data_IF_054266651012
#
_entry.id   IF_054266651012
#
_cell.length_a   1.000
_cell.length_b   1.000
_cell.length_c   1.000
_cell.angle_alpha   90.00
_cell.angle_beta   90.00
_cell.angle_gamma   90.00
#
_symmetry.space_group_name_H-M   'P 1'
#
loop_
_entity.id
_entity.type
_entity.pdbx_description
1 polymer ?
#
# COMPACT_ATOMS: atom_id res chain seq x y z
N UNK A 1 13.33 -24.38 -7.81
CA UNK A 1 13.13 -23.06 -9.12
C UNK A 1 12.87 -21.60 -7.62
N UNK A 2 13.55 -20.91 -7.79
CA UNK A 2 13.29 -19.77 -7.15
C UNK A 2 11.70 -19.15 -7.52
N UNK A 3 10.60 -18.89 -6.73
CA UNK A 3 10.10 -18.24 -7.58
C UNK A 3 9.81 -16.76 -7.58
N UNK A 4 9.74 -15.63 -8.68
CA UNK A 4 10.29 -14.63 -8.43
C UNK A 4 8.64 -13.95 -7.71
N UNK A 5 9.00 -13.19 -7.06
CA UNK A 5 8.03 -12.38 -6.01
C UNK A 5 8.42 -10.59 -6.56
N UNK A 6 7.58 -10.18 -7.10
CA UNK A 6 7.79 -8.62 -7.69
C UNK A 6 8.27 -7.93 -5.78
N UNK A 7 7.38 -8.24 -5.25
CA UNK A 7 7.44 -7.77 -3.25
C UNK A 7 8.61 -7.88 -2.82
N UNK A 8 9.07 -9.11 -3.03
CA UNK A 8 10.35 -9.80 -1.94
C UNK A 8 11.35 -8.71 -3.13
N UNK A 9 11.09 -8.28 -4.33
CA UNK A 9 12.19 -7.20 -5.17
C UNK A 9 12.31 -6.21 -4.25
N UNK A 10 11.35 -5.51 -3.87
CA UNK A 10 11.01 -4.47 -3.67
C UNK A 10 11.63 -4.04 -2.21
N UNK A 11 11.37 -5.62 -1.36
CA UNK A 11 11.95 -5.65 -0.29
C UNK A 11 13.46 -5.78 0.07
N UNK A 12 14.31 -6.38 -1.17
CA UNK A 12 15.60 -6.40 -1.10
C UNK A 12 15.95 -4.96 -2.37
N UNK A 13 15.64 -4.22 -2.71
CA UNK A 13 15.83 -2.91 -3.19
C UNK A 13 16.34 -3.51 -4.82
N UNK A 14 16.11 -4.96 -5.42
CA UNK A 14 16.43 -5.03 -6.69
C UNK A 14 15.17 -4.29 -7.84
N UNK A 15 14.11 -4.04 -7.40
CA UNK A 15 13.23 -3.21 -8.08
C UNK A 15 12.87 -1.99 -7.25
N UNK A 16 12.43 -0.84 -7.87
CA UNK A 16 12.48 0.39 -7.55
C UNK A 16 10.87 0.53 -7.20
N UNK A 17 10.34 1.57 -6.21
CA UNK A 17 9.20 1.44 -5.80
C UNK A 17 9.30 2.64 -4.80
N UNK A 18 8.33 3.29 -4.52
CA UNK A 18 7.96 4.91 -3.89
C UNK A 18 7.48 4.48 -2.29
N UNK A 19 8.73 4.42 -1.49
CA UNK A 19 8.39 3.09 -0.18
C UNK A 19 8.12 4.37 0.72
N UNK A 20 6.90 4.55 1.31
CA UNK A 20 6.53 5.89 2.34
C UNK A 20 6.56 4.83 3.87
N UNK A 21 7.10 3.69 4.34
CA UNK A 21 6.99 3.74 5.31
C UNK A 21 7.92 2.17 5.67
N UNK A 22 8.93 2.00 6.41
CA UNK A 22 10.13 0.78 6.52
C UNK A 22 10.35 0.60 8.03
N UNK A 23 10.10 -0.40 8.59
CA UNK A 23 10.56 -0.75 9.77
C UNK A 23 10.77 -2.61 9.69
N UNK A 24 11.53 -3.14 10.59
CA UNK A 24 11.95 -4.41 10.55
C UNK A 24 11.22 -5.37 10.03
N UNK A 25 9.77 -5.38 10.28
CA UNK A 25 9.09 -6.33 10.01
C UNK A 25 8.57 -6.20 8.77
N UNK A 26 8.00 -4.70 8.14
CA UNK A 26 7.03 -4.74 7.34
C UNK A 26 7.55 -3.46 6.40
N UNK A 27 7.08 -3.22 5.35
CA UNK A 27 7.41 -2.13 4.33
C UNK A 27 6.07 -1.29 3.88
N UNK A 28 5.80 -0.71 3.74
CA UNK A 28 4.46 -0.03 2.85
C UNK A 28 5.27 0.92 1.65
N UNK A 29 4.37 0.61 0.20
CA UNK A 29 5.12 1.39 -0.55
C UNK A 29 3.92 1.94 -1.54
N UNK A 30 3.69 3.11 -2.61
CA UNK A 30 2.78 3.42 -3.50
C UNK A 30 2.27 1.90 -4.60
N UNK A 31 0.81 2.10 -4.25
CA UNK A 31 0.57 1.46 -5.19
C UNK A 31 0.74 2.18 -7.08
N UNK A 32 0.97 1.38 -7.79
CA UNK A 32 1.12 1.75 -9.25
C UNK A 32 0.15 1.88 -9.82
N UNK A 33 -1.10 1.02 -9.63
CA UNK A 33 -2.26 1.18 -9.81
C UNK A 33 -3.39 1.88 -9.02
N UNK A 34 -3.52 3.18 -8.98
CA UNK A 34 -4.04 3.48 -7.45
C UNK A 34 -5.18 4.01 -8.02
N UNK A 35 -6.08 3.41 -6.70
CA UNK A 35 -7.58 3.53 -6.86
C UNK A 35 -8.31 5.10 -6.66
N UNK A 36 -7.30 5.80 -5.62
CA UNK A 36 -7.48 7.35 -5.36
C UNK A 36 -5.91 7.66 -5.08
N UNK A 37 -5.61 9.21 -4.79
CA UNK A 37 -4.19 9.78 -4.39
C UNK A 37 -4.36 9.10 -3.19
N UNK A 38 -2.79 8.94 -2.70
CA UNK A 38 -2.08 7.64 -1.39
C UNK A 38 -3.02 6.48 -1.28
N UNK A 39 -3.21 5.54 -2.47
CA UNK A 39 -3.44 3.90 -2.54
C UNK A 39 -1.93 3.14 -1.97
N UNK A 40 -1.54 2.92 -1.42
CA UNK A 40 -0.19 2.27 -0.74
C UNK A 40 -0.82 0.89 -0.49
N UNK A 41 0.19 0.07 -0.44
CA UNK A 41 0.17 -1.38 0.21
C UNK A 41 1.14 -1.60 1.54
N UNK A 42 0.50 -2.21 2.21
CA UNK A 42 1.27 -2.53 3.47
C UNK A 42 1.95 -4.23 3.26
N UNK A 43 3.14 -4.83 3.12
CA UNK A 43 3.15 -6.00 3.16
C UNK A 43 4.45 -6.29 4.48
N UNK A 44 4.30 -7.85 4.69
CA UNK A 44 5.44 -8.11 5.27
C UNK A 44 6.39 -8.07 4.87
N UNK A 45 7.88 -8.29 4.99
CA UNK A 45 9.11 -8.33 4.68
C UNK A 45 9.45 -9.40 4.36
N UNK A 46 9.35 -11.00 5.17
CA UNK A 46 9.36 -11.96 4.76
C UNK A 46 8.12 -12.45 3.57
N UNK A 47 8.10 -13.54 2.85
CA UNK A 47 7.67 -13.98 2.21
C UNK A 47 6.84 -14.75 2.83
N UNK A 48 4.74 -14.21 2.41
CA UNK A 48 4.06 -14.73 2.81
C UNK A 48 2.97 -14.76 1.99
N UNK A 49 2.60 -15.71 1.67
CA UNK A 49 1.59 -15.79 0.64
C UNK A 49 0.39 -15.39 0.39
N UNK A 50 -0.47 -15.55 1.48
CA UNK A 50 -1.60 -15.46 2.10
C UNK A 50 -1.97 -15.23 3.45
N UNK A 51 -3.44 -14.81 3.66
CA UNK A 51 -3.73 -14.73 5.71
C UNK A 51 -3.71 -16.48 6.01
N UNK A 52 -3.52 -17.36 5.19
CA UNK A 52 -3.41 -18.66 5.55
C UNK A 52 -2.11 -19.02 5.91
N UNK A 53 -1.22 -18.44 5.27
CA UNK A 53 0.39 -18.64 5.34
C UNK A 53 0.89 -17.97 6.42
N UNK A 54 -0.09 -16.93 6.84
CA UNK A 54 0.50 -15.58 8.33
C UNK A 54 0.29 -16.56 9.40
N UNK A 55 1.66 -15.89 10.26
CA UNK A 55 1.51 -16.29 11.41
C UNK A 55 1.11 -15.05 12.62
N UNK A 56 0.84 -15.67 13.81
CA UNK A 56 0.30 -14.54 14.41
C UNK A 56 1.32 -13.21 14.72
N UNK A 57 2.50 -13.33 14.72
CA UNK A 57 3.65 -12.78 14.46
C UNK A 57 3.45 -11.38 13.66
N UNK A 58 3.43 -12.48 11.95
CA UNK A 58 3.55 -11.24 11.28
C UNK A 58 1.94 -10.37 11.27
N UNK A 59 0.73 -11.51 11.33
CA UNK A 59 -0.14 -10.58 11.83
C UNK A 59 -0.43 -9.01 12.42
N UNK A 60 0.22 -9.73 13.51
CA UNK A 60 0.36 -8.40 14.52
C UNK A 60 1.35 -6.83 13.90
N UNK A 61 2.62 -7.38 13.27
CA UNK A 61 3.25 -6.42 12.68
C UNK A 61 2.31 -5.72 11.70
N UNK A 62 1.88 -6.21 11.30
CA UNK A 62 1.68 -5.81 9.37
C UNK A 62 0.10 -4.81 10.14
N UNK A 63 -0.85 -5.26 10.89
CA UNK A 63 -1.99 -4.57 11.48
C UNK A 63 -1.23 -3.10 12.15
N UNK A 64 0.24 -3.29 12.79
CA UNK A 64 0.99 -2.50 13.48
C UNK A 64 1.38 -1.22 12.50
N UNK A 65 1.73 -1.93 11.32
CA UNK A 65 2.31 -1.12 9.69
C UNK A 65 1.65 -0.31 9.63
N UNK A 66 -0.26 -1.23 9.14
CA UNK A 66 -1.08 -0.37 8.63
C UNK A 66 -1.75 0.89 9.51
N UNK A 67 -1.53 0.52 10.70
CA UNK A 67 -2.00 1.67 11.89
C UNK A 67 -0.93 2.90 11.57
N UNK A 68 0.23 2.61 11.57
CA UNK A 68 1.52 3.47 11.43
C UNK A 68 1.13 4.63 9.90
N UNK A 69 0.85 3.68 9.07
CA UNK A 69 1.00 4.00 7.55
C UNK A 69 -0.65 5.16 7.63
N UNK A 70 -1.63 4.44 7.92
CA UNK A 70 -3.10 5.07 8.13
C UNK A 70 -2.78 6.32 8.94
N UNK A 71 -2.05 6.51 9.75
CA UNK A 71 -1.83 7.46 10.64
C UNK A 71 -0.98 8.80 9.68
N UNK A 72 0.10 8.45 9.46
CA UNK A 72 0.76 9.25 8.05
C UNK A 72 -0.45 9.67 7.01
N UNK A 73 -1.10 8.93 6.46
CA UNK A 73 -1.95 9.04 5.00
C UNK A 73 -2.84 10.18 5.92
N UNK A 74 -3.57 9.98 7.20
CA UNK A 74 -4.81 10.75 7.73
C UNK A 74 -3.82 12.18 7.78
N UNK A 75 -2.70 12.28 8.87
CA UNK A 75 -2.11 13.81 9.01
C UNK A 75 -1.73 14.67 7.54
N UNK A 76 -1.65 13.46 6.39
CA UNK A 76 -0.53 14.17 5.64
C UNK A 76 -1.23 14.72 4.28
N UNK A 77 -2.68 13.47 4.35
CA UNK A 77 -3.59 13.87 3.28
C UNK A 77 -4.86 14.16 3.27
N UNK A 78 -5.48 14.16 4.40
CA UNK A 78 -6.30 14.48 5.37
C UNK A 78 -7.87 13.83 4.42
N UNK A 79 -7.20 12.48 4.27
CA UNK A 79 -8.89 11.65 4.10
C UNK A 79 -9.91 12.00 5.08
N UNK A 80 -11.88 11.91 4.46
CA UNK A 80 -12.09 11.57 4.71
C UNK A 80 -12.56 10.41 5.66
N UNK A 81 -11.95 9.41 5.27
CA UNK A 81 -12.06 8.20 5.87
C UNK A 81 -10.94 7.10 4.55
N UNK A 82 -10.56 5.75 5.55
CA UNK A 82 -9.62 5.14 4.74
C UNK A 82 -10.18 3.23 5.10
N UNK A 83 -10.26 2.84 3.54
CA UNK A 83 -10.28 1.34 3.48
C UNK A 83 -8.93 0.09 3.11
N UNK A 84 -8.87 -0.48 4.18
CA UNK A 84 -8.15 -1.61 4.40
C UNK A 84 -8.60 -2.57 3.72
N UNK A 85 -7.72 -3.48 2.35
CA UNK A 85 -8.89 -4.13 2.02
C UNK A 85 -7.42 -5.20 1.49
N UNK A 86 -7.83 -6.87 1.90
CA UNK A 86 -6.57 -7.67 1.80
C UNK A 86 -7.48 -8.37 1.26
N UNK A 87 -6.84 -9.00 0.12
CA UNK A 87 -7.36 -10.50 -1.23
C UNK A 87 -7.08 -11.58 -0.58
N UNK A 88 -7.26 -12.66 -0.42
CA UNK A 88 -6.69 -13.87 -0.36
C UNK A 88 -7.47 -14.87 -1.61
N UNK A 89 -6.37 -15.25 -1.79
CA UNK A 89 -6.85 -16.33 -3.55
C UNK A 89 -6.89 -15.96 -4.77
N UNK A 90 -6.81 -16.46 -5.80
CA UNK A 90 -7.19 -15.87 -7.25
C UNK A 90 -8.84 -15.42 -7.32
N UNK A 91 -9.40 -16.38 -6.20
CA UNK A 91 -10.75 -16.37 -7.02
C UNK A 91 -11.90 -14.76 -6.56
N UNK A 92 -10.58 -14.53 -4.59
CA UNK A 92 -10.82 -12.91 -4.26
C UNK A 92 -9.73 -11.89 -4.78
N UNK A 93 -9.94 -11.84 -5.57
CA UNK A 93 -8.73 -11.00 -6.52
C UNK A 93 -7.68 -10.75 -6.61
N UNK A 94 -7.10 -11.80 -5.48
CA UNK A 94 -5.34 -11.68 -5.20
C UNK A 94 -4.66 -11.81 -6.78
N UNK A 95 -4.03 -10.82 -6.90
CA UNK A 95 -2.71 -10.75 -8.48
C UNK A 95 -1.53 -11.11 -7.90
N UNK A 96 -1.03 -10.16 -6.75
CA UNK A 96 -0.07 -10.88 -6.38
C UNK A 96 -0.30 -11.21 -5.05
N UNK A 97 1.02 -12.18 -4.75
CA UNK A 97 0.63 -14.00 -3.87
C UNK A 97 1.78 -13.19 -3.04
N UNK A 98 2.17 -12.28 -2.60
CA UNK A 98 2.96 -11.96 -1.45
C UNK A 98 1.84 -11.49 -0.72
N UNK A 99 1.49 -11.49 0.94
CA UNK A 99 0.26 -11.02 1.65
C UNK A 99 0.64 -9.69 1.51
N UNK A 100 -0.02 -9.17 1.38
CA UNK A 100 -0.43 -7.33 1.12
C UNK A 100 -2.26 -7.24 1.56
N UNK A 101 -2.05 -5.77 2.49
CA UNK A 101 -3.35 -5.30 2.71
C UNK A 101 -3.16 -3.67 1.63
N UNK A 102 -4.48 -3.08 1.01
CA UNK A 102 -4.51 -2.02 0.33
C UNK A 102 -5.03 -1.07 1.50
N UNK A 103 -4.23 -0.29 1.51
CA UNK A 103 -4.67 1.19 2.28
C UNK A 103 -5.29 2.27 1.40
N UNK A 104 -6.52 2.64 1.12
CA UNK A 104 -7.05 3.37 -0.01
C UNK A 104 -7.69 5.13 0.52
N UNK A 105 -7.04 5.61 0.97
CA UNK A 105 -7.60 6.92 1.43
C UNK A 105 -9.25 7.35 0.18
N UNK A 106 -10.18 7.80 1.38
CA UNK A 106 -11.12 8.14 0.49
C UNK A 106 -11.72 9.43 0.97
N UNK A 107 -11.90 10.37 -0.12
CA UNK A 107 -12.45 11.55 -0.24
C UNK A 107 -13.58 12.43 -0.39
N UNK A 108 -14.54 11.35 -0.44
CA UNK A 108 -16.03 11.62 -0.04
C UNK A 108 -16.91 11.35 -1.40
N UNK A 109 -16.84 12.14 -2.44
CA UNK A 109 -17.04 11.74 -3.80
C UNK A 109 -16.63 10.56 -5.16
N UNK A 110 -14.94 10.13 -4.31
CA UNK A 110 -14.56 8.96 -5.31
C UNK A 110 -15.62 7.47 -5.33
N UNK A 111 -15.98 7.26 -6.49
CA UNK A 111 -16.20 6.24 -7.09
C UNK A 111 -15.86 4.52 -6.79
N UNK A 112 -15.74 3.92 -5.86
CA UNK A 112 -15.30 2.71 -5.95
C UNK A 112 -16.47 1.64 -6.64
N UNK A 113 -15.78 1.20 -7.74
CA UNK A 113 -16.86 -0.23 -8.15
C UNK A 113 -16.36 -1.09 -7.87
N UNK A 114 -16.98 -2.40 -7.30
CA UNK A 114 -16.80 -3.26 -7.23
C UNK A 114 -17.27 -4.64 -8.54
N UNK A 115 -16.42 -5.16 -9.15
CA UNK A 115 -14.60 -5.34 -9.48
C UNK A 115 -14.03 -3.87 -9.61
N UNK A 116 -13.25 -3.54 -8.84
CA UNK A 116 -12.72 -2.45 -8.98
C UNK A 116 -12.03 -2.38 -10.63
N UNK A 117 -12.10 -1.56 -11.70
CA UNK A 117 -11.19 -1.37 -12.73
C UNK A 117 -9.95 -0.54 -12.24
N UNK A 118 -9.27 -1.29 -12.90
CA UNK A 118 -7.54 -0.99 -12.55
C UNK A 118 -6.78 -0.62 -13.73
N UNK A 119 -6.03 0.89 -13.35
CA UNK A 119 -5.92 1.67 -14.10
C UNK A 119 -4.58 2.16 -14.11
N UNK A 120 -2.95 1.88 -14.56
CA UNK A 120 -2.12 3.18 -14.22
C UNK A 120 -2.19 4.18 -13.83
N UNK A 121 -1.37 4.81 -12.63
CA UNK A 121 -1.63 5.69 -12.12
C UNK A 121 -0.74 6.62 -12.90
N UNK A 122 -0.61 7.95 -12.62
CA UNK A 122 0.10 8.91 -13.18
C UNK A 122 1.84 8.90 -12.52
N UNK A 123 3.05 8.47 -12.81
CA UNK A 123 3.94 8.07 -12.00
C UNK A 123 4.44 9.32 -10.95
N UNK A 124 4.26 10.85 -11.96
CA UNK A 124 4.95 12.04 -10.93
C UNK A 124 3.80 11.93 -10.21
N UNK A 125 2.88 11.78 -10.18
CA UNK A 125 1.53 12.49 -9.02
C UNK A 125 2.00 11.27 -7.98
N UNK A 126 2.23 10.15 -8.37
CA UNK A 126 2.46 8.76 -7.65
C UNK A 126 3.88 9.10 -6.82
N UNK A 127 5.09 9.56 -7.12
CA UNK A 127 6.01 9.70 -6.91
C UNK A 127 5.73 11.10 -5.73
N UNK A 128 4.96 12.30 -6.02
CA UNK A 128 4.83 13.50 -5.39
C UNK A 128 4.23 13.36 -4.12
N UNK A 129 2.80 12.52 -3.95
CA UNK A 129 2.45 12.17 -3.01
C UNK A 129 2.83 11.15 -2.13
N UNK A 130 3.84 10.47 -2.44
CA UNK A 130 4.87 9.85 -2.11
C UNK A 130 5.77 10.72 -0.95
N UNK A 131 6.47 11.70 -1.66
CA UNK A 131 7.09 12.69 -0.91
C UNK A 131 5.89 12.94 0.14
N UNK A 132 5.38 13.75 0.00
CA UNK A 132 4.61 14.38 0.98
C UNK A 132 3.96 13.68 2.13
N UNK A 133 3.54 12.30 2.21
CA UNK A 133 3.73 10.68 2.98
C UNK A 133 4.78 10.72 3.93
N UNK A 134 6.00 10.99 3.28
CA UNK A 134 7.40 10.74 4.03
C UNK A 134 7.98 12.25 4.40
N UNK A 135 6.59 13.39 4.27
CA UNK A 135 7.30 14.45 5.07
C UNK A 135 8.11 15.49 4.23
N UNK A 136 8.73 14.66 3.06
CA UNK A 136 9.92 15.43 2.23
C UNK A 136 9.08 17.16 1.71
N UNK A 137 7.75 17.00 1.32
CA UNK A 137 6.88 18.10 0.67
C UNK A 137 5.60 18.14 1.33
N UNK A 138 5.34 19.35 1.39
CA UNK A 138 3.79 19.97 2.18
C UNK A 138 2.94 20.52 0.67
N UNK A 139 1.34 19.94 0.69
CA UNK A 139 0.59 20.25 0.15
C UNK A 139 0.08 21.23 -0.11
N UNK A 140 0.55 21.90 -1.58
CA UNK A 140 0.44 23.82 -1.81
C UNK A 140 -1.03 23.81 -1.23
N UNK A 141 -1.28 24.96 -0.37
CA UNK A 141 -2.73 25.64 -0.01
C UNK A 141 -3.00 26.47 -1.15
N UNK A 142 -4.06 25.93 -1.30
CA UNK A 142 -4.94 27.51 -2.17
C UNK A 142 -4.76 28.53 -1.65
N UNK A 143 -4.23 29.44 -2.46
CA UNK A 143 -4.39 30.85 -2.06
C UNK A 143 -5.74 31.54 -1.72
#
# INVERSE_FOLDING_TARGET
>A
PVVHCLFCSIVDGSSASNIVYDDDHCLAFMDILPMTPGHCLVIPKRHVRDIFELDDDDAAHVMQACRSVANIVHDRLEPLGINLVNNNGAAADQSQFHFHIHLIPRYGRDRLLHPWERSYGNPDQIRSIAEILRGEREIPRPE
#
